data_IF_208629411266
#
_entry.id   IF_208629411266
#
_cell.length_a   1.000
_cell.length_b   1.000
_cell.length_c   1.000
_cell.angle_alpha   90.00
_cell.angle_beta   90.00
_cell.angle_gamma   90.00
#
_symmetry.space_group_name_H-M   'P 1'
#
loop_
_entity.id
_entity.type
_entity.pdbx_description
1 polymer ?
#
# COMPACT_ATOMS: atom_id res chain seq x y z
N UNK A 1 -17.09 -2.82 23.85
CA UNK A 1 -17.33 -3.04 22.12
C UNK A 1 -15.69 -3.29 21.96
N UNK A 2 -15.23 -3.99 20.93
CA UNK A 2 -14.39 -5.05 20.17
C UNK A 2 -13.14 -4.05 20.37
N UNK A 3 -11.60 -4.10 20.93
CA UNK A 3 -10.61 -3.19 20.65
C UNK A 3 -9.66 -3.73 19.17
N UNK A 4 -10.37 -4.77 18.95
CA UNK A 4 -10.10 -5.71 17.54
C UNK A 4 -9.89 -4.79 15.97
N UNK A 5 -10.44 -3.64 15.84
CA UNK A 5 -10.34 -2.38 14.93
C UNK A 5 -9.36 -1.60 14.91
N UNK A 6 -9.02 -1.66 15.92
CA UNK A 6 -7.80 -0.39 15.99
C UNK A 6 -6.19 -1.27 16.24
N UNK A 7 -5.75 -1.71 14.78
CA UNK A 7 -4.53 -2.66 14.88
C UNK A 7 -3.74 -2.08 14.69
N UNK A 8 -1.91 -2.56 14.52
CA UNK A 8 -0.82 -1.82 14.32
C UNK A 8 -0.54 -0.66 13.11
N UNK A 9 -1.00 -0.65 12.12
CA UNK A 9 -0.70 -0.67 10.84
C UNK A 9 -2.33 0.68 10.22
N UNK A 10 -3.33 0.11 10.66
CA UNK A 10 -4.63 0.76 10.03
C UNK A 10 -5.72 0.38 10.99
N UNK A 11 -6.60 1.10 10.73
CA UNK A 11 -8.32 0.46 11.27
C UNK A 11 -9.00 -0.41 10.51
N UNK A 12 -9.37 -1.34 11.15
CA UNK A 12 -10.01 -2.62 10.14
C UNK A 12 -10.76 -3.07 10.79
N UNK A 13 -12.27 -3.36 10.18
CA UNK A 13 -12.87 -4.15 10.78
C UNK A 13 -14.49 -4.86 9.68
N UNK A 14 -16.00 -5.31 9.76
CA UNK A 14 -16.21 -5.37 9.34
C UNK A 14 -17.46 -4.30 9.51
N UNK A 15 -18.11 -3.56 8.40
CA UNK A 15 -19.44 -2.94 7.98
C UNK A 15 -20.62 -3.28 8.90
N UNK A 16 -21.18 -2.11 9.63
CA UNK A 16 -22.29 -2.05 10.49
C UNK A 16 -21.81 -2.55 11.59
N UNK A 17 -20.90 -3.80 11.63
CA UNK A 17 -20.84 -5.02 13.11
C UNK A 17 -19.63 -3.99 14.05
N UNK A 18 -18.58 -4.19 13.56
CA UNK A 18 -17.54 -2.97 14.09
C UNK A 18 -17.40 -1.76 13.75
N UNK A 19 -17.60 -1.49 12.21
CA UNK A 19 -17.10 -0.05 11.75
C UNK A 19 -18.92 0.40 11.58
N UNK A 20 -19.22 0.55 12.89
CA UNK A 20 -20.80 1.55 12.85
C UNK A 20 -20.81 2.79 12.97
N UNK A 21 -21.77 3.51 12.57
CA UNK A 21 -22.00 4.54 12.21
C UNK A 21 -21.53 5.47 13.98
N UNK A 22 -21.64 5.21 14.57
CA UNK A 22 -20.84 6.00 16.18
C UNK A 22 -19.47 5.72 16.28
N UNK A 23 -19.34 4.67 16.30
CA UNK A 23 -17.34 4.62 16.21
C UNK A 23 -16.92 5.11 14.71
N UNK A 24 -17.48 5.05 13.92
CA UNK A 24 -16.98 6.27 12.71
C UNK A 24 -16.83 7.36 12.59
N UNK A 25 -18.15 8.11 13.42
CA UNK A 25 -17.64 9.46 13.46
C UNK A 25 -16.97 9.84 14.86
N UNK A 26 -16.79 9.07 15.69
CA UNK A 26 -16.18 9.18 16.47
C UNK A 26 -14.73 9.38 16.11
N UNK A 27 -14.28 7.91 15.33
CA UNK A 27 -12.50 8.25 14.68
C UNK A 27 -12.42 9.51 13.85
N UNK A 28 -13.07 9.85 13.12
CA UNK A 28 -13.31 11.21 12.57
C UNK A 28 -12.68 12.15 13.33
N UNK A 29 -13.82 12.20 14.63
CA UNK A 29 -13.53 13.63 15.27
C UNK A 29 -11.96 13.68 16.11
N UNK A 30 -11.70 11.71 16.73
CA UNK A 30 -10.71 11.85 17.18
C UNK A 30 -9.33 12.48 16.70
N UNK A 31 -9.69 11.33 15.27
CA UNK A 31 -8.30 12.09 14.16
C UNK A 31 -7.83 13.11 13.78
N UNK A 32 -9.66 13.92 13.65
CA UNK A 32 -9.40 15.15 13.38
C UNK A 32 -8.51 16.36 14.79
N UNK A 33 -8.90 15.58 15.65
CA UNK A 33 -7.99 16.10 17.25
C UNK A 33 -6.10 16.31 17.59
N UNK A 34 -6.33 14.78 16.99
CA UNK A 34 -4.93 14.37 16.71
C UNK A 34 -3.99 15.42 15.47
N UNK A 35 -4.54 15.73 14.06
CA UNK A 35 -3.97 16.91 13.40
C UNK A 35 -4.11 17.83 14.20
N UNK A 36 -5.19 18.29 14.83
CA UNK A 36 -4.85 20.17 15.47
C UNK A 36 -3.86 19.83 16.60
N UNK A 37 -3.70 18.66 17.13
CA UNK A 37 -2.88 18.41 18.29
C UNK A 37 -0.92 18.63 18.14
N UNK A 38 -1.26 18.19 16.53
CA UNK A 38 0.67 18.02 15.84
C UNK A 38 0.58 19.39 14.75
N UNK A 39 -0.43 20.08 14.27
CA UNK A 39 -0.70 21.41 13.48
C UNK A 39 -1.54 21.90 14.03
N UNK A 40 -1.91 23.12 15.09
CA UNK A 40 -2.63 24.11 15.87
C UNK A 40 -3.17 24.56 14.35
N UNK A 41 -3.19 24.77 13.76
CA UNK A 41 -3.50 26.02 12.63
C UNK A 41 -3.98 24.65 11.11
N UNK A 42 -4.40 23.30 11.31
CA UNK A 42 -4.56 22.95 10.66
C UNK A 42 -6.39 23.20 10.03
N UNK A 43 -6.72 23.20 8.93
CA UNK A 43 -7.88 23.57 8.11
C UNK A 43 -8.36 22.38 7.30
N UNK A 44 -8.02 21.49 6.87
CA UNK A 44 -8.25 20.56 5.91
C UNK A 44 -7.88 18.61 6.04
N UNK A 45 -8.31 18.17 6.28
CA UNK A 45 -8.19 16.59 6.04
C UNK A 45 -9.18 16.24 4.78
N UNK A 46 -8.18 15.50 3.96
CA UNK A 46 -8.46 15.02 3.02
C UNK A 46 -8.85 13.45 3.17
N UNK A 47 -10.14 12.95 2.12
CA UNK A 47 -10.69 11.53 2.41
C UNK A 47 -10.89 11.39 0.96
N UNK A 48 -10.25 9.83 0.73
CA UNK A 48 -10.80 9.22 -0.49
C UNK A 48 -11.06 7.80 -0.07
N UNK A 49 -12.07 7.29 -1.29
CA UNK A 49 -12.30 5.74 -0.78
C UNK A 49 -11.95 4.60 -1.93
N UNK A 50 -12.34 3.67 -1.50
CA UNK A 50 -11.78 2.58 -2.77
C UNK A 50 -13.35 2.09 -2.89
N UNK A 51 -13.03 1.09 -3.93
CA UNK A 51 -14.58 0.69 -4.85
C UNK A 51 -15.66 -0.15 -3.94
N UNK A 52 -15.23 -0.47 -2.68
CA UNK A 52 -16.34 -0.70 -1.47
C UNK A 52 -17.48 -0.51 -1.40
N UNK A 53 -18.96 -1.16 -1.63
CA UNK A 53 -20.29 -0.89 -1.56
C UNK A 53 -20.16 0.23 -0.56
N UNK A 54 -19.54 -0.03 0.98
CA UNK A 54 -20.33 1.15 1.91
C UNK A 54 -18.82 2.13 2.00
N UNK A 55 -17.94 2.25 1.24
CA UNK A 55 -17.05 2.84 1.13
C UNK A 55 -18.05 4.89 1.52
N UNK A 56 -18.87 5.08 0.79
CA UNK A 56 -19.38 6.10 0.62
C UNK A 56 -20.02 6.38 2.17
N UNK A 57 -20.49 5.27 2.56
CA UNK A 57 -21.26 5.99 3.88
C UNK A 57 -20.36 5.89 5.00
N UNK A 58 -19.52 5.15 4.93
CA UNK A 58 -18.49 5.25 5.81
C UNK A 58 -18.06 6.56 5.81
N UNK A 59 -17.96 7.26 4.26
CA UNK A 59 -16.99 8.52 3.90
C UNK A 59 -17.72 9.72 5.08
N UNK A 60 -19.34 9.29 4.52
CA UNK A 60 -20.22 10.41 5.07
C UNK A 60 -19.97 10.25 6.83
N UNK A 61 -20.23 9.54 7.81
CA UNK A 61 -20.02 8.99 9.19
C UNK A 61 -18.59 9.74 9.62
N UNK A 62 -17.57 9.68 9.14
CA UNK A 62 -16.03 10.36 8.79
C UNK A 62 -16.26 11.48 9.14
N UNK A 63 -16.66 12.17 7.63
CA UNK A 63 -16.65 13.32 7.49
C UNK A 63 -17.73 14.19 8.53
N UNK A 64 -18.57 13.58 9.30
CA UNK A 64 -19.21 14.27 10.24
C UNK A 64 -18.87 14.75 11.72
N UNK A 65 -17.66 13.83 11.52
CA UNK A 65 -16.69 13.22 12.55
C UNK A 65 -15.53 14.65 12.88
N UNK A 66 -15.03 14.79 11.79
CA UNK A 66 -13.92 15.39 11.09
C UNK A 66 -14.45 17.00 11.08
N UNK A 67 -15.44 17.28 11.33
CA UNK A 67 -16.48 18.78 10.67
C UNK A 67 -16.70 19.47 12.41
N UNK A 68 -17.55 17.84 13.00
CA UNK A 68 -17.54 18.31 14.42
C UNK A 68 -16.05 19.05 15.07
N UNK A 69 -15.30 18.42 14.86
CA UNK A 69 -13.25 19.02 15.31
C UNK A 69 -13.03 20.03 14.88
N UNK A 70 -13.85 20.84 14.14
CA UNK A 70 -13.88 21.87 13.75
C UNK A 70 -12.47 22.00 12.28
N UNK A 71 -12.29 20.83 11.56
CA UNK A 71 -11.77 21.43 10.37
C UNK A 71 -12.70 20.59 9.12
N UNK A 72 -12.43 21.14 8.21
CA UNK A 72 -12.78 21.00 6.64
C UNK A 72 -12.37 19.58 6.13
N UNK A 73 -13.64 19.11 5.43
CA UNK A 73 -13.24 17.52 4.63
C UNK A 73 -13.03 17.82 3.29
N UNK A 74 -12.02 17.57 2.54
CA UNK A 74 -11.52 17.57 1.16
C UNK A 74 -11.99 16.36 0.65
N UNK A 75 -13.09 16.31 -0.01
CA UNK A 75 -13.87 14.86 -0.90
C UNK A 75 -12.72 14.39 -1.92
N UNK A 76 -12.13 13.65 -2.04
CA UNK A 76 -11.40 13.18 -3.76
C UNK A 76 -12.36 11.80 -4.24
N UNK A 77 -13.38 11.47 -3.72
CA UNK A 77 -14.21 10.49 -4.27
C UNK A 77 -13.47 9.31 -4.52
N UNK A 78 -13.91 8.37 -5.08
CA UNK A 78 -13.27 6.89 -5.81
C UNK A 78 -11.80 7.47 -5.98
N UNK A 79 -10.84 6.71 -5.22
CA UNK A 79 -9.55 7.12 -6.07
C UNK A 79 -8.51 5.76 -5.67
N UNK A 80 -7.76 5.82 -6.24
CA UNK A 80 -6.73 4.54 -5.66
C UNK A 80 -5.83 5.29 -4.31
N UNK A 81 -5.17 4.31 -3.31
CA UNK A 81 -4.21 4.90 -2.32
C UNK A 81 -3.77 5.90 -2.50
N UNK A 82 -2.67 5.52 -3.40
CA UNK A 82 -1.46 6.86 -3.92
C UNK A 82 -2.01 7.71 -4.54
N UNK A 83 -2.92 8.08 -4.72
CA UNK A 83 -3.64 9.48 -5.12
C UNK A 83 -4.20 9.96 -3.71
N UNK A 84 -4.67 9.01 -3.03
CA UNK A 84 -4.88 9.69 -1.97
C UNK A 84 -3.26 10.34 -1.32
N UNK A 85 -2.54 9.78 -0.97
CA UNK A 85 -0.99 9.88 -0.66
C UNK A 85 -0.47 11.39 -1.38
N UNK A 86 -0.94 10.96 -2.52
CA UNK A 86 -0.66 12.68 -3.10
C UNK A 86 -0.70 13.89 -2.96
N UNK A 87 -1.83 13.94 -2.09
CA UNK A 87 -2.10 14.87 -2.08
C UNK A 87 -1.82 15.24 -0.68
N UNK A 88 -1.39 14.57 0.12
CA UNK A 88 -0.71 15.27 1.25
C UNK A 88 0.66 16.39 0.63
N UNK A 89 1.23 15.59 -0.53
CA UNK A 89 2.19 16.24 -0.85
C UNK A 89 2.15 17.83 -2.10
N UNK A 90 1.24 17.88 -2.81
CA UNK A 90 0.33 18.70 -3.50
C UNK A 90 -0.77 19.37 -3.21
N UNK A 91 -0.57 20.56 -3.80
CA UNK A 91 -1.66 21.61 -3.92
C UNK A 91 -3.01 20.87 -5.20
N UNK A 92 -3.64 20.70 -4.54
CA UNK A 92 -5.61 20.11 -5.76
C UNK A 92 -6.23 21.36 -5.26
N UNK A 93 -6.81 22.09 -6.63
CA UNK A 93 -8.02 23.18 -6.76
C UNK A 93 -7.28 24.26 -5.87
N UNK A 94 -6.05 24.84 -5.89
CA UNK A 94 -6.17 25.70 -4.78
C UNK A 94 -6.51 25.21 -3.10
N UNK A 95 -6.50 23.87 -2.86
CA UNK A 95 -6.28 23.18 -1.51
C UNK A 95 -4.85 22.87 -1.36
N UNK A 96 -4.22 23.09 0.18
CA UNK A 96 -3.34 22.03 0.87
C UNK A 96 -3.81 21.37 1.54
N UNK A 97 -4.06 20.05 1.54
CA UNK A 97 -4.65 19.39 2.95
C UNK A 97 -3.17 19.17 4.18
N UNK A 98 -3.16 18.93 5.17
CA UNK A 98 -2.89 19.27 6.70
C UNK A 98 -2.37 17.77 7.05
N UNK A 99 -3.06 16.50 6.19
CA UNK A 99 -3.81 15.07 6.27
C UNK A 99 -4.70 14.19 5.16
N UNK A 100 -4.37 13.35 5.20
CA UNK A 100 -5.45 12.34 4.46
C UNK A 100 -6.31 11.00 5.37
N UNK A 101 -7.22 10.41 4.65
CA UNK A 101 -7.62 9.71 5.14
C UNK A 101 -8.14 8.76 4.05
N UNK A 102 -7.69 7.40 3.72
CA UNK A 102 -7.96 6.55 2.75
C UNK A 102 -9.18 5.37 3.13
N UNK A 103 -10.17 5.60 3.13
CA UNK A 103 -11.11 4.50 3.70
C UNK A 103 -11.21 3.14 1.98
N UNK A 104 -10.46 2.15 3.13
CA UNK A 104 -10.16 0.72 2.14
C UNK A 104 -9.99 -0.21 2.88
N UNK A 105 -10.69 -1.58 2.47
CA UNK A 105 -10.13 -2.85 2.96
C UNK A 105 -8.98 -3.44 2.26
N UNK A 106 -8.18 -2.59 1.69
CA UNK A 106 -7.10 -3.43 0.51
C UNK A 106 -7.77 -4.44 0.09
N UNK A 107 -6.80 -5.78 0.33
CA UNK A 107 -7.24 -7.42 -0.11
C UNK A 107 -7.98 -8.04 0.79
N UNK A 108 -8.44 -7.24 1.66
CA UNK A 108 -10.05 -7.74 2.72
C UNK A 108 -11.32 -8.36 2.08
N UNK A 109 -11.94 -9.50 2.45
CA UNK A 109 -12.74 -9.84 1.79
C UNK A 109 -13.95 -8.38 1.97
N UNK A 110 -14.65 -8.70 1.00
CA UNK A 110 -15.89 -7.49 0.67
C UNK A 110 -16.94 -7.02 1.96
N UNK A 111 -16.84 -7.14 2.60
CA UNK A 111 -17.73 -6.83 3.87
C UNK A 111 -16.42 -6.18 5.04
N UNK A 112 -15.53 -6.31 4.59
CA UNK A 112 -14.84 -5.59 5.71
C UNK A 112 -14.16 -4.00 5.06
N UNK A 113 -13.88 -3.22 5.89
CA UNK A 113 -13.22 -1.87 5.67
C UNK A 113 -12.31 -1.07 6.28
N UNK A 114 -11.89 -0.36 6.04
CA UNK A 114 -10.96 0.33 7.13
C UNK A 114 -10.45 1.80 6.88
N UNK A 115 -9.52 2.41 7.52
CA UNK A 115 -8.85 3.41 7.53
C UNK A 115 -6.92 3.60 7.49
N UNK A 116 -6.63 4.14 6.57
CA UNK A 116 -5.29 4.10 6.47
C UNK A 116 -5.12 5.96 6.21
N UNK A 117 -4.30 6.27 7.67
CA UNK A 117 -4.24 7.87 7.70
C UNK A 117 -2.87 8.41 7.72
N UNK A 118 -3.11 9.05 6.99
CA UNK A 118 -1.72 10.18 7.35
C UNK A 118 -2.04 11.28 7.67
N UNK A 119 -1.24 11.99 8.77
CA UNK A 119 -1.21 13.32 9.46
C UNK A 119 0.27 14.10 9.51
N UNK A 120 -0.33 15.03 8.43
CA UNK A 120 1.25 16.01 8.59
C UNK A 120 2.25 15.41 7.87
N UNK A 121 1.78 14.39 6.54
CA UNK A 121 2.46 13.77 5.93
C UNK A 121 3.32 12.61 6.73
N UNK A 122 2.65 12.16 7.51
CA UNK A 122 3.38 10.68 8.51
C UNK A 122 2.33 10.23 8.68
N UNK A 123 2.54 9.14 8.23
CA UNK A 123 1.77 7.66 8.86
C UNK A 123 0.96 7.73 10.42
N UNK A 124 -0.01 7.49 10.63
CA UNK A 124 -0.90 7.67 12.17
C UNK A 124 -0.62 5.76 11.99
N UNK A 125 0.08 5.14 13.26
CA UNK A 125 -0.07 4.09 13.46
C UNK A 125 0.25 3.37 14.83
N UNK A 126 0.19 2.15 15.06
CA UNK A 126 0.73 1.77 16.15
C UNK A 126 0.12 2.53 17.10
N UNK A 127 0.84 2.58 18.07
CA UNK A 127 0.79 3.10 19.59
C UNK A 127 -0.40 4.61 19.42
N UNK A 128 -0.21 5.57 17.79
CA UNK A 128 -1.41 6.39 17.93
C UNK A 128 -2.52 6.09 17.68
N UNK A 129 -2.69 4.75 16.88
CA UNK A 129 -3.91 4.10 16.85
C UNK A 129 -4.53 3.30 18.21
N UNK A 130 -3.59 3.03 18.53
CA UNK A 130 -3.97 2.41 20.25
C UNK A 130 -4.20 3.77 21.12
N UNK A 131 -3.97 4.66 21.28
CA UNK A 131 -4.63 5.87 21.90
C UNK A 131 -5.74 6.24 21.42
N UNK A 132 -5.75 6.44 20.04
CA UNK A 132 -6.91 6.66 19.50
C UNK A 132 -8.30 6.00 19.92
N UNK A 133 -8.26 4.28 19.92
CA UNK A 133 -8.83 2.97 20.28
C UNK A 133 -9.30 3.73 21.92
N UNK A 134 -8.80 3.46 22.53
CA UNK A 134 -9.18 4.28 24.17
C UNK A 134 -9.37 5.32 23.88
N UNK A 135 -9.48 6.57 23.54
CA UNK A 135 -9.96 8.00 23.71
C UNK A 135 -11.91 7.60 22.95
N UNK A 136 -11.74 6.96 21.95
CA UNK A 136 -13.04 6.61 21.60
C UNK A 136 -13.83 5.38 21.98
N UNK A 137 -13.29 4.45 23.07
CA UNK A 137 -14.16 3.71 23.76
C UNK A 137 -14.65 4.18 25.24
N UNK A 138 -13.76 5.50 25.52
CA UNK A 138 -13.95 6.25 26.75
C UNK A 138 -15.03 7.29 26.61
N UNK A 139 -15.71 7.23 25.23
CA UNK A 139 -16.26 8.32 25.28
C UNK A 139 -17.56 8.14 25.09
N UNK A 140 -18.50 8.42 25.04
CA UNK A 140 -20.11 8.51 25.64
C UNK A 140 -20.73 9.55 24.14
N UNK A 141 -20.08 10.56 24.15
CA UNK A 141 -20.83 11.42 23.61
C UNK A 141 -21.79 10.95 22.42
N UNK A 142 -22.10 11.55 21.93
CA UNK A 142 -22.95 11.48 20.51
C UNK A 142 -22.29 12.46 19.07
N UNK A 143 -22.36 12.53 18.30
CA UNK A 143 -21.89 13.45 17.42
C UNK A 143 -23.04 13.43 16.06
N UNK A 144 -23.67 14.52 15.87
CA UNK A 144 -24.98 14.84 14.80
C UNK A 144 -23.89 14.72 13.61
N UNK A 145 -24.99 14.87 12.63
CA UNK A 145 -24.99 14.44 11.17
C UNK A 145 -24.25 16.06 10.59
N UNK A 146 -23.02 15.94 10.05
CA UNK A 146 -22.70 16.81 8.99
C UNK A 146 -21.78 16.55 8.39
N UNK A 147 -22.07 16.18 6.98
CA UNK A 147 -21.61 15.44 6.02
C UNK A 147 -21.11 16.65 5.10
N UNK A 148 -20.60 17.95 5.24
CA UNK A 148 -20.59 18.91 4.73
C UNK A 148 -18.79 18.72 3.92
N UNK A 149 -18.80 18.64 2.69
CA UNK A 149 -17.38 18.33 2.11
C UNK A 149 -16.81 19.18 0.82
N UNK A 150 -16.15 19.49 1.08
CA UNK A 150 -15.62 20.22 -0.40
C UNK A 150 -14.85 19.67 -1.58
N UNK A 151 -15.34 19.02 -2.39
CA UNK A 151 -14.99 18.12 -3.78
C UNK A 151 -13.59 18.74 -4.18
N UNK A 152 -12.85 18.37 -4.60
CA UNK A 152 -11.30 18.22 -4.83
C UNK A 152 -11.19 17.31 -5.88
N UNK A 153 -10.64 17.44 -6.76
CA UNK A 153 -10.27 16.71 -8.45
C UNK A 153 -8.76 15.88 -8.15
N UNK A 154 -8.57 15.18 -7.26
CA UNK A 154 -7.12 14.41 -6.87
C UNK A 154 -6.78 13.56 -8.11
N UNK A 155 -8.04 12.94 -8.89
CA UNK A 155 -7.34 11.73 -9.73
C UNK A 155 -7.14 12.39 -10.99
N UNK A 156 -7.68 13.51 -11.63
CA UNK A 156 -6.66 13.75 -12.43
C UNK A 156 -5.66 14.65 -12.31
N UNK A 157 -5.19 14.98 -11.18
CA UNK A 157 -4.75 15.76 -10.57
C UNK A 157 -3.25 14.92 -10.60
N UNK A 158 -3.48 13.65 -10.37
CA UNK A 158 -2.36 12.20 -10.00
C UNK A 158 -1.83 12.10 -11.33
N UNK A 159 -3.39 11.73 -12.40
CA UNK A 159 -2.99 11.16 -13.47
C UNK A 159 -2.27 11.79 -14.16
N UNK A 160 -2.24 13.33 -14.46
CA UNK A 160 -1.74 14.49 -15.06
C UNK A 160 -0.44 14.48 -14.42
N UNK A 161 0.12 14.07 -13.18
CA UNK A 161 1.59 14.08 -12.60
C UNK A 161 2.03 12.52 -13.17
N UNK A 162 1.10 11.52 -13.29
CA UNK A 162 1.89 10.69 -13.65
C UNK A 162 2.15 10.84 -15.39
N UNK A 163 1.28 10.89 -15.89
CA UNK A 163 1.61 11.22 -18.01
C UNK A 163 2.52 12.39 -17.72
N UNK A 164 2.90 13.22 -17.26
CA UNK A 164 4.35 14.33 -17.34
C UNK A 164 5.63 13.18 -17.04
N UNK A 165 5.29 12.94 -15.74
CA UNK A 165 6.55 12.38 -15.20
C UNK A 165 7.31 11.15 -16.13
N UNK A 166 6.32 10.28 -17.06
CA UNK A 166 6.64 9.12 -17.90
C UNK A 166 6.11 9.55 -19.27
N UNK A 167 6.03 10.67 -19.43
CA UNK A 167 6.11 11.25 -21.08
C UNK A 167 7.46 11.06 -22.28
N UNK A 168 7.91 10.58 -21.53
CA UNK A 168 9.31 10.17 -22.37
C UNK A 168 9.38 8.67 -22.96
N UNK A 169 8.61 7.54 -22.85
CA UNK A 169 8.61 6.63 -22.52
C UNK A 169 7.52 6.52 -24.19
N UNK A 170 8.53 5.31 -24.54
CA UNK A 170 8.89 4.68 -26.17
C UNK A 170 8.44 3.53 -26.40
N UNK A 171 7.58 2.86 -25.84
CA UNK A 171 6.84 1.68 -25.86
C UNK A 171 5.95 0.95 -26.88
N UNK A 172 6.44 1.61 -28.28
CA UNK A 172 5.60 1.34 -29.40
C UNK A 172 5.39 -0.12 -30.10
N UNK A 173 6.27 -0.69 -29.55
CA UNK A 173 6.41 -2.12 -29.76
C UNK A 173 6.20 -3.54 -28.73
N UNK A 174 5.85 -2.86 -27.91
CA UNK A 174 5.39 -3.64 -27.23
C UNK A 174 3.82 -3.50 -26.64
N UNK A 175 3.83 -4.72 -26.01
CA UNK A 175 1.93 -4.66 -25.60
C UNK A 175 1.89 -5.32 -24.01
N UNK A 176 1.39 -4.37 -23.33
CA UNK A 176 0.97 -4.84 -21.74
C UNK A 176 -0.47 -5.32 -21.38
N UNK A 177 -0.49 -6.15 -20.14
CA UNK A 177 -1.73 -6.51 -19.76
C UNK A 177 -1.69 -6.15 -18.56
N UNK A 178 -2.87 -6.00 -18.10
CA UNK A 178 -2.57 -5.18 -16.63
C UNK A 178 -4.52 -5.57 -15.86
N UNK A 179 -4.22 -5.77 -14.89
CA UNK A 179 -5.24 -6.74 -14.08
C UNK A 179 -5.83 -5.87 -12.96
N UNK A 180 -6.23 -5.00 -13.03
CA UNK A 180 -7.03 -4.04 -11.92
C UNK A 180 -8.15 -5.05 -10.54
N UNK A 181 -8.67 -6.22 -10.71
CA UNK A 181 -9.11 -6.79 -9.95
C UNK A 181 -10.35 -6.82 -9.14
N UNK A 182 -11.34 -5.74 -9.97
CA UNK A 182 -12.04 -4.67 -10.13
C UNK A 182 -11.78 -4.15 -8.81
N UNK A 183 -10.70 -3.77 -8.61
CA UNK A 183 -9.99 -2.35 -7.56
C UNK A 183 -10.48 -1.39 -8.18
N UNK A 184 -9.38 0.00 -7.15
CA UNK A 184 -9.10 1.36 -7.79
C UNK A 184 -8.52 1.29 -8.73
N UNK A 185 -7.58 0.54 -8.59
CA UNK A 185 -6.30 0.54 -10.12
C UNK A 185 -7.08 1.21 -11.47
N UNK A 186 -8.10 0.74 -11.79
CA UNK A 186 -8.95 0.76 -13.16
C UNK A 186 -9.17 2.55 -13.26
N UNK A 187 -9.21 2.95 -12.32
CA UNK A 187 -10.11 4.54 -12.31
C UNK A 187 -8.85 5.39 -12.60
N UNK A 188 -7.99 5.19 -12.99
CA UNK A 188 -6.76 6.09 -13.57
C UNK A 188 -6.12 5.40 -14.37
N UNK A 189 -5.37 4.29 -14.32
CA UNK A 189 -4.95 3.15 -15.24
C UNK A 189 -5.13 3.49 -16.85
N UNK A 190 -6.75 3.45 -16.90
CA UNK A 190 -6.72 3.05 -18.73
C UNK A 190 -6.58 4.76 -19.39
N UNK A 191 -6.29 5.56 -18.65
CA UNK A 191 -6.20 7.20 -18.70
C UNK A 191 -5.05 7.10 -19.15
N UNK A 192 -4.32 7.02 -18.16
CA UNK A 192 -2.66 7.37 -18.24
C UNK A 192 -2.41 6.69 -19.53
N UNK A 193 -2.69 5.36 -19.85
CA UNK A 193 -2.26 4.66 -20.58
C UNK A 193 -2.34 5.12 -22.15
N UNK A 194 -3.52 5.06 -21.72
CA UNK A 194 -4.19 6.16 -23.23
C UNK A 194 -3.34 7.63 -23.14
N UNK A 195 -3.04 8.19 -22.33
CA UNK A 195 -2.23 9.48 -22.77
C UNK A 195 -0.97 9.42 -22.89
N UNK A 196 -0.23 8.16 -22.81
CA UNK A 196 0.85 7.66 -23.07
C UNK A 196 0.94 7.13 -24.07
N UNK A 197 0.11 6.53 -24.71
CA UNK A 197 -0.18 6.01 -25.75
C UNK A 197 0.58 4.50 -25.81
N UNK A 198 0.57 3.63 -24.86
CA UNK A 198 0.66 2.46 -24.22
C UNK A 198 -0.02 1.51 -25.13
N UNK A 199 0.25 0.76 -25.69
CA UNK A 199 -0.76 -0.74 -26.06
C UNK A 199 -0.88 -1.30 -25.11
N UNK A 200 -2.24 -1.98 -24.68
CA UNK A 200 -2.73 -2.49 -23.44
C UNK A 200 -3.98 -3.20 -23.56
N UNK A 201 -4.18 -3.93 -23.01
CA UNK A 201 -5.26 -4.73 -22.30
C UNK A 201 -5.72 -4.57 -20.70
N UNK A 202 -6.59 -3.99 -20.75
CA UNK A 202 -6.94 -4.32 -18.92
C UNK A 202 -8.23 -4.94 -18.63
N UNK A 203 -8.10 -6.06 -17.69
CA UNK A 203 -8.75 -7.01 -17.14
C UNK A 203 -9.17 -6.09 -15.88
N UNK A 204 -10.89 -6.74 -15.71
CA UNK A 204 -11.53 -6.20 -15.06
C UNK A 204 -11.42 -4.81 -13.98
N UNK A 205 -11.08 -3.89 -15.13
CA UNK A 205 -11.03 -2.20 -14.98
C UNK A 205 -11.76 -1.99 -14.34
N UNK A 206 -13.21 -2.00 -14.84
CA UNK A 206 -14.41 -1.50 -13.88
C UNK A 206 -14.37 -1.73 -12.18
N UNK A 207 -14.49 -0.93 -11.48
CA UNK A 207 -14.86 -1.00 -9.60
C UNK A 207 -15.68 -1.56 -9.39
N UNK A 208 -15.84 -2.89 -8.62
CA UNK A 208 -16.92 -3.45 -7.99
C UNK A 208 -16.16 -3.89 -6.69
N UNK A 209 -17.12 -3.45 -5.97
CA UNK A 209 -16.81 -3.69 -4.47
C UNK A 209 -17.23 -5.06 -3.80
N UNK A 210 -17.87 -5.96 -4.78
CA UNK A 210 -18.38 -7.42 -4.49
C UNK A 210 -17.02 -8.42 -5.77
N UNK A 211 -15.86 -7.93 -6.21
CA UNK A 211 -14.74 -8.58 -6.74
C UNK A 211 -15.46 -9.59 -7.31
N UNK A 212 -16.14 -9.41 -8.10
CA UNK A 212 -16.88 -10.70 -8.91
C UNK A 212 -16.12 -12.11 -9.39
N UNK A 213 -14.56 -11.46 -9.95
CA UNK A 213 -13.65 -12.35 -11.10
C UNK A 213 -12.92 -12.64 -10.12
N UNK A 214 -12.21 -12.43 -9.36
CA UNK A 214 -11.22 -13.24 -8.64
C UNK A 214 -10.76 -11.61 -7.20
N UNK A 215 -10.50 -12.49 -5.81
CA UNK A 215 -10.09 -11.44 -4.76
C UNK A 215 -9.15 -10.69 -5.49
N UNK A 216 -8.80 -9.55 -4.77
CA UNK A 216 -7.52 -8.31 -5.54
C UNK A 216 -6.79 -8.37 -4.49
N UNK A 217 -5.71 -9.80 -4.62
CA UNK A 217 -4.54 -9.86 -3.76
C UNK A 217 -3.81 -10.17 -4.47
N UNK A 218 -2.34 -9.43 -5.23
CA UNK A 218 -1.56 -10.28 -6.41
C UNK A 218 -0.26 -10.81 -5.94
N UNK A 219 -0.36 -10.78 -4.35
CA UNK A 219 0.19 -11.76 -3.73
C UNK A 219 0.06 -13.14 -3.82
N UNK A 220 -0.95 -13.47 -3.71
CA UNK A 220 -1.65 -15.00 -3.84
C UNK A 220 -1.42 -15.03 -5.67
N UNK A 221 -1.01 -16.34 -5.71
CA UNK A 221 -0.56 -17.08 -6.91
C UNK A 221 -2.39 -17.34 -7.41
N UNK A 222 -2.63 -17.68 -6.98
CA UNK A 222 -4.31 -18.05 -7.63
C UNK A 222 -5.18 -17.27 -8.52
N UNK A 223 -4.64 -15.53 -7.65
CA UNK A 223 -5.64 -14.47 -8.25
C UNK A 223 -5.16 -14.44 -9.40
N UNK A 224 -3.91 -14.60 -9.95
CA UNK A 224 -2.96 -14.28 -11.08
C UNK A 224 -3.30 -15.06 -12.33
N UNK A 225 -4.03 -16.10 -12.22
CA UNK A 225 -4.25 -17.10 -12.83
C UNK A 225 -5.25 -16.75 -14.32
N UNK A 226 -6.01 -15.34 -14.44
CA UNK A 226 -6.53 -15.13 -15.81
C UNK A 226 -5.36 -14.06 -16.35
N UNK A 227 -4.24 -13.48 -16.07
CA UNK A 227 -3.45 -12.50 -16.72
C UNK A 227 -2.00 -13.85 -16.82
N UNK A 228 -1.84 -14.81 -16.44
CA UNK A 228 -0.47 -15.40 -16.96
C UNK A 228 -1.52 -16.32 -17.94
N UNK A 229 -2.62 -16.37 -17.41
CA UNK A 229 -3.49 -17.48 -19.16
C UNK A 229 -3.45 -16.25 -20.97
N UNK A 230 -3.58 -15.03 -20.57
CA UNK A 230 -3.32 -14.23 -21.22
C UNK A 230 -1.43 -13.86 -21.83
N UNK A 231 -0.57 -13.83 -20.86
CA UNK A 231 0.07 -13.46 -21.21
C UNK A 231 1.11 -14.85 -22.20
N UNK A 232 0.26 -16.60 -21.72
CA UNK A 232 0.73 -17.79 -22.44
C UNK A 232 0.45 -17.85 -24.14
N UNK A 233 -0.52 -17.08 -24.07
CA UNK A 233 -1.04 -16.37 -25.26
C UNK A 233 0.11 -15.95 -26.47
N UNK A 234 0.84 -15.30 -25.78
CA UNK A 234 2.23 -14.70 -26.54
C UNK A 234 1.73 -13.33 -26.91
N UNK A 235 0.25 -12.66 -27.13
CA UNK A 235 0.31 -11.49 -27.15
C UNK A 235 0.82 -10.31 -26.51
N UNK A 236 1.15 -10.75 -24.96
CA UNK A 236 1.50 -10.05 -24.47
C UNK A 236 3.36 -9.90 -24.20
N UNK A 237 3.91 -8.71 -23.84
CA UNK A 237 5.31 -8.70 -23.25
C UNK A 237 5.23 -9.27 -21.50
N UNK A 238 4.75 -8.24 -20.94
CA UNK A 238 3.89 -8.49 -19.63
C UNK A 238 2.94 -8.10 -18.99
N UNK A 239 2.95 -8.79 -18.20
CA UNK A 239 1.54 -8.42 -17.28
C UNK A 239 1.66 -7.34 -15.73
N UNK A 240 1.00 -6.82 -15.21
CA UNK A 240 0.94 -6.03 -13.92
C UNK A 240 -0.65 -6.20 -13.67
N UNK A 241 -0.55 -6.85 -11.82
CA UNK A 241 -1.87 -7.29 -10.67
C UNK A 241 -1.42 -6.26 -9.86
N UNK A 242 -3.06 -5.84 -9.44
CA UNK A 242 -2.69 -4.78 -8.51
C UNK A 242 -3.96 -5.37 -7.35
N UNK A 243 -3.75 -4.66 -6.51
CA UNK A 243 -4.65 -5.22 -5.01
C UNK A 243 -6.02 -3.78 -5.29
N UNK A 244 -6.57 -3.96 -4.15
CA UNK A 244 -7.92 -3.69 -4.10
C UNK A 244 -7.71 -2.03 -4.05
N UNK A 245 -6.91 -1.18 -3.45
CA UNK A 245 -6.60 -0.28 -3.31
C UNK A 245 -5.42 0.54 -4.47
N UNK A 246 -4.86 -0.25 -4.58
CA UNK A 246 -3.68 0.16 -6.04
C UNK A 246 -2.28 0.40 -5.39
N UNK A 247 -1.80 -0.07 -3.72
CA UNK A 247 -0.50 -0.12 -3.58
C UNK A 247 0.46 -0.99 -3.23
N UNK A 248 -0.23 -2.09 -4.24
CA UNK A 248 0.77 -3.52 -4.31
C UNK A 248 0.58 -3.32 -5.51
N UNK A 249 1.64 -4.33 -5.97
CA UNK A 249 2.24 -4.80 -7.38
C UNK A 249 2.53 -6.13 -7.47
N UNK A 250 2.02 -7.27 -8.53
CA UNK A 250 2.56 -8.29 -9.23
C UNK A 250 2.99 -7.45 -10.39
N UNK A 251 4.59 -7.94 -10.85
CA UNK A 251 4.46 -7.73 -12.24
C UNK A 251 5.37 -9.24 -12.54
N UNK A 252 4.70 -9.63 -13.85
CA UNK A 252 4.83 -11.09 -14.54
C UNK A 252 5.65 -10.94 -15.93
N UNK A 253 6.24 -12.04 -16.04
CA UNK A 253 7.07 -12.20 -17.49
C UNK A 253 6.24 -13.30 -17.93
N UNK A 254 6.27 -14.05 -18.90
CA UNK A 254 5.48 -15.39 -19.41
C UNK A 254 6.43 -16.50 -18.99
N UNK A 255 7.20 -15.92 -18.17
CA UNK A 255 8.07 -17.19 -17.57
C UNK A 255 8.09 -17.39 -15.88
N UNK A 256 7.97 -15.94 -15.39
CA UNK A 256 7.58 -15.73 -13.80
C UNK A 256 7.17 -14.04 -13.23
N UNK A 257 6.53 -14.62 -11.90
CA UNK A 257 6.01 -13.55 -11.08
C UNK A 257 7.14 -13.41 -10.53
N UNK A 258 7.75 -11.72 -10.46
CA UNK A 258 8.90 -11.25 -10.20
C UNK A 258 8.13 -10.60 -8.04
N UNK A 259 8.27 -10.76 -7.42
CA UNK A 259 8.10 -10.66 -6.10
C UNK A 259 8.86 -9.34 -5.84
N UNK A 260 8.55 -8.48 -4.89
CA UNK A 260 8.52 -7.15 -4.09
C UNK A 260 9.87 -7.22 -3.96
N UNK A 261 10.74 -8.03 -3.39
CA UNK A 261 12.25 -7.94 -2.82
C UNK A 261 12.90 -8.26 -4.65
N UNK A 262 12.56 -9.07 -5.54
CA UNK A 262 13.24 -9.07 -6.80
C UNK A 262 13.24 -8.20 -7.42
N UNK A 263 11.75 -7.22 -7.60
CA UNK A 263 11.78 -5.87 -8.32
C UNK A 263 13.08 -5.25 -7.42
N UNK A 264 12.67 -5.48 -6.34
CA UNK A 264 13.60 -3.81 -5.24
C UNK A 264 15.24 -4.28 -5.45
N UNK A 265 15.75 -5.58 -6.61
CA UNK A 265 17.22 -5.62 -7.21
C UNK A 265 16.89 -5.31 -8.34
N UNK A 266 15.86 -5.02 -8.81
CA UNK A 266 16.19 -4.50 -10.00
C UNK A 266 15.90 -3.07 -10.58
N UNK A 267 15.00 -2.39 -9.60
CA UNK A 267 15.14 -1.13 -9.54
C UNK A 267 16.23 -0.56 -9.07
N UNK A 268 16.35 -1.08 -8.03
CA UNK A 268 17.94 -0.08 -7.17
C UNK A 268 19.24 -0.47 -8.43
N UNK A 269 19.35 -1.27 -9.08
CA UNK A 269 20.08 -1.67 -10.14
C UNK A 269 20.70 -0.17 -10.76
N UNK A 270 19.29 0.60 -11.47
CA UNK A 270 19.22 1.60 -11.72
C UNK A 270 19.93 2.91 -10.96
N UNK A 271 19.68 3.00 -9.90
CA UNK A 271 19.47 4.33 -8.88
C UNK A 271 21.99 3.68 -8.67
N UNK A 272 22.14 5.06 -8.34
CA UNK A 272 23.41 5.83 -8.06
C UNK A 272 23.90 5.62 -6.35
N UNK A 273 24.34 4.41 -6.19
CA UNK A 273 24.62 4.01 -4.96
C UNK A 273 23.52 4.04 -3.80
N UNK A 274 22.61 3.28 -4.42
CA UNK A 274 21.07 3.34 -3.70
C UNK A 274 21.50 2.82 -2.16
N UNK A 275 20.54 3.71 -0.91
CA UNK A 275 20.41 2.59 -0.24
C UNK A 275 18.50 2.15 -0.18
N UNK A 276 18.85 0.97 0.17
CA UNK A 276 17.33 0.50 0.03
C UNK A 276 16.96 -0.07 1.35
N UNK A 277 15.76 -0.09 1.21
CA UNK A 277 15.12 -0.89 2.65
C UNK A 277 14.45 -1.81 2.16
N UNK A 278 14.53 -3.20 2.74
CA UNK A 278 13.58 -4.28 3.12
C UNK A 278 13.11 -5.07 4.16
N UNK A 279 11.95 -5.64 3.95
CA UNK A 279 11.39 -6.15 5.25
C UNK A 279 12.18 -7.42 5.47
N UNK A 280 11.83 -7.50 6.56
CA UNK A 280 12.23 -9.02 7.48
C UNK A 280 12.26 -10.62 6.81
N UNK A 281 11.06 -10.71 5.49
CA UNK A 281 10.42 -11.26 4.29
C UNK A 281 11.06 -11.53 3.45
N UNK A 282 11.83 -10.18 3.16
CA UNK A 282 12.67 -10.11 1.64
C UNK A 282 13.90 -11.50 1.76
N UNK A 283 14.18 -11.92 0.75
CA UNK A 283 14.95 -13.12 0.73
C UNK A 283 16.74 -12.31 0.97
N UNK A 284 17.86 -13.12 1.19
CA UNK A 284 18.85 -12.91 1.58
C UNK A 284 19.80 -12.60 0.26
N UNK A 285 18.88 -13.33 -0.80
CA UNK A 285 19.34 -12.64 -2.08
C UNK A 285 19.27 -11.07 -2.14
N UNK A 286 17.86 -10.42 -1.84
CA UNK A 286 18.02 -8.94 -2.33
C UNK A 286 19.09 -8.11 -1.32
N UNK A 287 19.51 -8.75 -0.55
CA UNK A 287 20.37 -8.06 0.65
C UNK A 287 21.37 -8.30 0.18
N UNK A 288 21.99 -9.47 0.02
CA UNK A 288 23.70 -9.35 -0.36
C UNK A 288 23.54 -9.00 -2.06
N UNK A 289 22.73 -9.10 -3.04
CA UNK A 289 23.33 -8.22 -4.18
C UNK A 289 23.05 -6.81 -4.16
N UNK A 290 21.93 -6.20 -3.37
CA UNK A 290 22.11 -4.70 -3.47
C UNK A 290 23.25 -4.47 -2.72
N UNK A 291 23.89 -4.89 -1.64
CA UNK A 291 24.96 -4.88 -0.97
C UNK A 291 26.53 -4.67 -2.00
N UNK A 292 26.31 -5.33 -2.53
CA UNK A 292 27.52 -5.37 -3.72
C UNK A 292 27.46 -4.14 -4.33
N UNK A 293 26.82 -2.84 -4.79
CA UNK A 293 26.82 -2.04 -5.37
C UNK A 293 25.90 -1.00 -4.58
N UNK A 294 25.15 -0.85 -3.32
CA UNK A 294 24.77 0.19 -2.83
C UNK A 294 24.48 -0.54 -0.84
N UNK A 295 23.75 -0.14 -0.06
CA UNK A 295 23.41 -0.68 0.85
C UNK A 295 21.60 -0.72 1.16
N UNK A 296 21.61 -2.14 1.52
CA UNK A 296 20.63 -2.74 2.05
C UNK A 296 20.45 -2.57 3.90
N UNK A 297 19.01 -2.55 4.00
CA UNK A 297 18.78 -2.12 5.57
C UNK A 297 17.49 -3.64 5.66
N UNK A 298 17.66 -4.35 6.79
CA UNK A 298 16.62 -4.83 6.63
C UNK A 298 15.89 -4.29 8.06
N UNK A 299 14.69 -4.49 7.97
CA UNK A 299 13.45 -3.58 9.07
C UNK A 299 12.25 -4.74 8.82
N UNK A 300 11.53 -3.76 10.41
CA UNK A 300 10.32 -4.76 10.73
C UNK A 300 8.88 -4.45 9.22
N UNK A 301 8.01 -5.59 9.04
CA UNK A 301 7.38 -5.83 8.49
C UNK A 301 6.22 -4.72 8.21
N UNK A 302 5.35 -3.62 7.58
CA UNK A 302 4.79 -3.18 7.37
C UNK A 302 4.52 -1.77 6.65
N UNK A 303 3.99 -1.62 5.66
CA UNK A 303 4.26 -0.23 4.88
C UNK A 303 4.24 1.07 6.04
N UNK A 304 3.66 1.73 7.04
CA UNK A 304 3.97 2.42 7.72
C UNK A 304 5.05 2.35 8.25
N UNK A 305 5.58 1.36 9.24
CA UNK A 305 6.82 1.16 9.36
C UNK A 305 8.03 1.59 8.22
N UNK A 306 7.81 1.32 7.20
CA UNK A 306 8.80 1.33 6.13
C UNK A 306 8.87 2.69 5.41
N UNK A 307 7.67 3.71 5.57
CA UNK A 307 7.50 4.52 5.30
C UNK A 307 8.12 5.85 6.49
N UNK A 308 8.32 5.80 7.70
CA UNK A 308 9.35 5.95 8.71
C UNK A 308 10.78 5.92 8.38
N UNK A 309 10.88 4.49 8.44
CA UNK A 309 12.25 4.27 8.06
C UNK A 309 12.91 4.61 6.73
N UNK A 310 12.52 5.32 5.61
CA UNK A 310 12.70 5.51 4.36
C UNK A 310 12.91 7.24 5.18
N UNK A 311 12.24 7.99 5.95
CA UNK A 311 12.68 9.07 6.04
C UNK A 311 13.87 9.47 7.40
N UNK A 312 13.87 8.37 8.69
CA UNK A 312 14.86 8.50 9.27
C UNK A 312 16.23 8.31 8.42
N UNK A 313 16.17 7.44 7.43
CA UNK A 313 17.46 6.93 6.82
C UNK A 313 17.99 7.77 5.14
N UNK A 314 16.59 8.46 4.89
CA UNK A 314 17.15 8.92 3.73
C UNK A 314 17.13 8.12 2.76
N UNK A 315 16.31 6.52 3.04
CA UNK A 315 16.04 5.48 1.69
C UNK A 315 15.85 5.89 0.30
N UNK A 316 16.48 5.56 -0.83
CA UNK A 316 16.23 5.98 -1.94
C UNK A 316 15.20 5.16 -2.34
N UNK A 317 14.65 3.90 -1.74
CA UNK A 317 13.97 2.91 -2.36
C UNK A 317 13.52 2.07 -1.43
N UNK A 318 12.17 1.65 -1.11
CA UNK A 318 12.22 0.40 0.18
C UNK A 318 11.20 -0.63 -0.43
N UNK A 319 10.86 -2.04 0.10
CA UNK A 319 10.04 -2.76 -0.81
C UNK A 319 9.57 -3.76 0.54
N UNK A 320 8.08 -4.47 0.03
CA UNK A 320 7.52 -5.65 0.88
C UNK A 320 7.71 -7.07 -0.02
N UNK A 321 7.80 -8.09 0.00
CA UNK A 321 7.66 -9.39 -0.75
C UNK A 321 5.87 -9.08 -1.12
N UNK A 322 5.30 -8.64 -0.74
CA UNK A 322 3.82 -8.59 -0.94
C UNK A 322 3.66 -7.83 -2.26
N UNK A 323 4.37 -6.80 -2.75
CA UNK A 323 4.12 -5.87 -3.42
C UNK A 323 4.09 -4.10 -3.14
N UNK A 324 4.37 -4.27 -2.20
CA UNK A 324 4.23 -2.97 -1.82
C UNK A 324 5.90 -2.07 -2.09
N UNK A 325 5.80 -1.18 -2.76
CA UNK A 325 7.17 -0.58 -3.47
C UNK A 325 7.01 0.90 -3.06
N UNK A 326 8.32 1.43 -2.67
CA UNK A 326 8.08 2.87 -1.91
C UNK A 326 9.70 3.16 -2.53
N UNK A 327 9.20 4.18 -3.77
CA UNK A 327 10.48 5.16 -4.55
C UNK A 327 10.52 6.11 -3.63
N UNK A 328 11.43 6.92 -3.10
CA UNK A 328 12.25 7.84 -2.73
C UNK A 328 13.19 9.00 -3.76
N UNK A 329 13.50 8.12 -4.41
CA UNK A 329 14.92 8.71 -5.77
C UNK A 329 13.92 9.77 -6.45
N UNK A 330 12.69 9.60 -6.63
CA UNK A 330 12.38 10.66 -7.76
C UNK A 330 11.01 10.88 -7.64
N UNK A 331 10.58 9.95 -6.47
CA UNK A 331 8.84 10.46 -5.96
C UNK A 331 8.63 11.10 -4.64
N UNK A 332 7.63 10.47 -3.86
CA UNK A 332 7.51 11.12 -2.20
C UNK A 332 7.32 9.79 -1.12
N UNK A 333 8.33 8.48 -1.42
CA UNK A 333 8.45 7.64 -0.52
C UNK A 333 6.97 7.02 0.12
N UNK A 334 6.29 7.00 -0.29
CA UNK A 334 4.62 6.18 -0.18
C UNK A 334 4.89 5.20 -1.65
N UNK A 335 4.05 3.93 -0.78
CA UNK A 335 3.86 3.00 -1.56
C UNK A 335 2.86 3.20 -2.68
N UNK A 336 3.07 2.75 -3.65
CA UNK A 336 2.36 3.49 -4.98
C UNK A 336 2.69 1.89 -6.48
N UNK A 337 1.86 1.48 -6.32
CA UNK A 337 1.33 0.25 -7.46
C UNK A 337 1.41 0.97 -9.33
N UNK A 338 1.10 1.88 -9.22
CA UNK A 338 0.77 2.85 -10.48
C UNK A 338 1.88 3.25 -10.79
N UNK A 339 2.59 4.20 -9.83
CA UNK A 339 4.04 4.72 -9.86
C UNK A 339 4.88 3.62 -10.47
N UNK A 340 5.11 2.61 -9.47
CA UNK A 340 5.86 1.62 -9.91
C UNK A 340 5.71 0.22 -11.38
N UNK A 341 4.61 0.81 -11.89
CA UNK A 341 4.04 -0.24 -12.91
C UNK A 341 4.92 1.27 -13.94
N UNK A 342 5.12 2.26 -14.09
CA UNK A 342 6.04 3.16 -14.83
C UNK A 342 7.08 3.16 -14.88
N UNK A 343 8.07 2.87 -13.83
CA UNK A 343 9.03 3.20 -13.09
C UNK A 343 9.64 1.73 -13.98
N UNK A 344 8.95 0.28 -13.97
CA UNK A 344 8.86 -1.04 -14.62
C UNK A 344 8.97 -0.85 -16.06
N UNK A 345 8.20 0.08 -16.82
CA UNK A 345 8.07 0.21 -18.12
C UNK A 345 9.23 1.06 -18.21
N UNK A 346 9.65 2.14 -17.62
CA UNK A 346 11.25 2.63 -17.60
C UNK A 346 12.18 1.92 -17.89
N UNK A 347 11.87 0.71 -17.15
CA UNK A 347 13.33 -0.67 -17.52
C UNK A 347 13.32 -1.14 -18.68
N UNK A 348 11.87 -1.44 -19.48
CA UNK A 348 11.28 -1.95 -20.68
C UNK A 348 11.71 -1.28 -21.99
N UNK A 349 11.46 -0.23 -21.63
CA UNK A 349 11.88 0.75 -22.63
C UNK A 349 13.73 1.35 -22.90
N UNK A 350 13.69 1.11 -21.39
CA UNK A 350 15.84 1.25 -21.86
C UNK A 350 16.56 -0.39 -22.23
N UNK A 351 15.46 -1.73 -22.61
CA UNK A 351 15.83 -3.02 -23.04
C UNK A 351 16.36 -3.28 -21.90
N UNK A 352 15.78 -3.13 -20.71
CA UNK A 352 16.09 -4.68 -19.85
C UNK A 352 15.66 -5.50 -19.11
N UNK A 353 16.19 -6.92 -19.42
CA UNK A 353 15.81 -8.11 -19.78
C UNK A 353 15.77 -8.83 -18.02
N UNK A 354 14.21 -8.46 -17.67
CA UNK A 354 13.71 -9.09 -16.02
C UNK A 354 13.73 -10.95 -16.05
N UNK A 355 13.59 -11.32 -17.10
CA UNK A 355 13.93 -12.75 -16.99
C UNK A 355 15.40 -13.25 -16.80
N UNK A 356 16.25 -12.50 -17.60
CA UNK A 356 17.82 -12.73 -17.52
C UNK A 356 18.15 -12.17 -16.44
N UNK A 357 17.83 -11.34 -16.21
CA UNK A 357 18.33 -10.64 -14.45
C UNK A 357 18.03 -11.57 -13.61
N UNK A 358 16.71 -11.89 -13.42
CA UNK A 358 16.50 -12.94 -12.40
C UNK A 358 17.12 -14.52 -12.51
N UNK A 359 17.09 -15.16 -13.65
CA UNK A 359 18.06 -16.22 -14.10
C UNK A 359 19.85 -16.07 -13.35
N UNK A 360 19.97 -15.27 -13.61
CA UNK A 360 21.50 -14.80 -12.94
C UNK A 360 21.41 -14.30 -11.53
N UNK A 361 20.74 -14.27 -10.86
CA UNK A 361 20.43 -14.45 -9.02
C UNK A 361 21.11 -15.46 -8.84
N UNK A 362 21.18 -15.65 -7.69
CA UNK A 362 21.98 -16.68 -7.14
C UNK A 362 20.44 -17.75 -6.69
N UNK A 363 20.49 -19.13 -7.07
CA UNK A 363 19.07 -19.51 -6.38
C UNK A 363 18.90 -19.85 -5.01
N UNK A 364 17.87 -19.54 -4.23
CA UNK A 364 17.42 -19.76 -3.09
C UNK A 364 16.53 -20.89 -2.82
N UNK A 365 16.49 -21.41 -1.68
CA UNK A 365 15.13 -21.83 -1.13
C UNK A 365 14.47 -21.53 -0.06
N UNK A 366 13.21 -21.28 -0.28
CA UNK A 366 12.55 -20.54 0.49
C UNK A 366 11.26 -21.33 1.07
N UNK A 367 10.14 -21.32 1.94
CA UNK A 367 9.23 -21.96 2.09
C UNK A 367 8.08 -20.91 1.78
N UNK A 368 7.24 -21.29 1.30
CA UNK A 368 5.59 -20.37 1.36
C UNK A 368 5.30 -19.78 2.84
N UNK A 369 5.25 -18.77 3.10
CA UNK A 369 4.52 -18.00 4.46
C UNK A 369 3.60 -19.09 4.82
N UNK A 370 3.75 -19.46 6.64
CA UNK A 370 2.88 -20.60 6.80
C UNK A 370 2.88 -19.72 8.33
N UNK A 371 1.42 -19.65 8.23
CA UNK A 371 0.21 -19.34 9.16
C UNK A 371 0.07 -20.09 10.25
N UNK A 372 0.17 -19.13 11.50
CA UNK A 372 -0.01 -20.55 12.63
C UNK A 372 -0.91 -19.14 13.28
N UNK A 373 -2.05 -20.13 13.09
CA UNK A 373 -3.27 -19.73 13.90
C UNK A 373 -3.55 -19.29 15.77
N UNK A 374 -3.68 -18.30 16.20
CA UNK A 374 -3.33 -17.54 17.45
C UNK A 374 -3.95 -16.61 17.78
N UNK A 375 -4.21 -16.03 19.13
CA UNK A 375 -5.40 -15.65 19.66
C UNK A 375 -4.55 -14.19 20.04
N UNK A 376 -5.70 -12.73 19.49
CA UNK A 376 -4.60 -11.41 19.98
C UNK A 376 -4.23 -11.12 21.32
N UNK A 377 -4.75 -11.73 21.89
CA UNK A 377 -3.76 -11.63 23.40
C UNK A 377 -3.04 -12.82 23.83
N UNK A 378 -2.47 -13.62 22.66
CA UNK A 378 -1.39 -14.19 23.47
C UNK A 378 -0.23 -14.38 21.82
N UNK A 379 -0.55 -13.87 20.87
CA UNK A 379 0.78 -13.49 20.10
C UNK A 379 1.98 -12.60 20.29
N UNK A 380 1.85 -11.73 20.95
CA UNK A 380 3.08 -11.03 21.34
C UNK A 380 3.60 -12.11 22.00
N UNK A 381 2.99 -12.47 23.03
CA UNK A 381 3.54 -13.41 24.37
C UNK A 381 4.29 -14.38 23.71
N UNK A 382 4.17 -14.92 22.97
CA UNK A 382 4.14 -16.08 21.80
C UNK A 382 5.84 -16.00 21.38
N UNK A 383 5.84 -14.54 20.88
CA UNK A 383 6.83 -14.11 20.12
C UNK A 383 8.16 -13.69 21.29
N UNK A 384 7.51 -13.24 22.16
CA UNK A 384 8.64 -13.07 23.61
C UNK A 384 9.15 -13.68 23.95
N UNK A 385 8.76 -14.85 24.04
CA UNK A 385 8.44 -16.31 24.90
C UNK A 385 9.62 -17.10 23.66
N UNK A 386 9.47 -17.36 22.65
CA UNK A 386 10.41 -17.62 21.26
C UNK A 386 11.38 -16.85 21.45
N UNK A 387 11.72 -15.32 21.61
CA UNK A 387 12.68 -14.81 21.59
C UNK A 387 13.59 -15.48 22.66
N UNK A 388 13.23 -15.06 23.77
CA UNK A 388 14.15 -15.64 24.89
C UNK A 388 14.47 -17.17 24.72
N UNK A 389 13.76 -17.72 24.19
CA UNK A 389 13.79 -19.22 23.80
C UNK A 389 15.32 -20.00 22.69
N UNK A 390 15.15 -18.69 21.92
CA UNK A 390 16.48 -18.48 20.87
C UNK A 390 17.44 -17.91 21.12
N UNK A 391 17.51 -17.62 22.40
CA UNK A 391 19.29 -16.91 22.67
C UNK A 391 19.38 -18.25 23.77
N UNK A 392 19.22 -19.30 24.33
CA UNK A 392 19.07 -20.43 25.21
C UNK A 392 18.30 -21.36 24.61
N UNK A 393 18.67 -22.02 23.34
CA UNK A 393 18.20 -22.81 22.51
C UNK A 393 17.77 -24.32 23.31
N UNK A 394 17.59 -25.36 23.33
CA UNK A 394 17.20 -26.40 23.66
C UNK A 394 18.40 -27.32 22.73
N UNK A 395 19.08 -28.39 23.59
CA UNK A 395 20.04 -29.22 22.92
C UNK A 395 19.89 -29.74 21.60
N UNK A 396 18.38 -29.94 21.92
CA UNK A 396 17.87 -30.86 20.36
C UNK A 396 17.37 -29.76 19.03
N UNK A 397 17.61 -28.53 19.51
CA UNK A 397 17.28 -27.40 18.15
C UNK A 397 18.27 -27.46 17.81
N UNK A 398 18.14 -27.46 16.26
CA UNK A 398 18.44 -26.95 15.26
C UNK A 398 19.61 -26.19 15.06
N UNK A 399 20.93 -26.71 15.15
CA UNK A 399 22.09 -25.42 15.01
C UNK A 399 21.41 -24.05 14.05
N UNK A 400 20.57 -23.80 14.20
CA UNK A 400 20.43 -21.97 13.21
C UNK A 400 21.42 -21.23 13.37
N UNK A 401 22.60 -21.39 12.53
CA UNK A 401 23.75 -20.18 12.72
C UNK A 401 22.78 -19.06 12.17
N UNK A 402 23.11 -17.82 13.21
CA UNK A 402 22.31 -16.59 12.56
C UNK A 402 21.01 -16.76 12.79
N UNK A 403 20.59 -16.75 13.45
CA UNK A 403 18.87 -16.14 13.43
C UNK A 403 18.79 -14.62 13.90
N UNK A 404 18.48 -14.16 12.71
CA UNK A 404 17.79 -12.67 12.47
C UNK A 404 16.85 -12.59 13.36
N UNK A 405 16.90 -11.61 14.32
CA UNK A 405 15.69 -11.07 15.10
C UNK A 405 15.56 -9.89 14.38
N UNK A 406 14.65 -9.45 13.88
CA UNK A 406 13.78 -7.82 13.66
C UNK A 406 13.26 -7.56 14.10
N UNK A 407 13.07 -6.50 15.64
CA UNK A 407 11.66 -6.56 16.11
C UNK A 407 10.96 -5.02 15.32
#
# INVERSE_FOLDING_TARGET
MSTSIFREYDIRGIFQKELNEDIVKKIGFYLAKALLKRVPNASFLAVGYDARLHSPTLKGWLSSGINKAGLKVLDMGLVPTPANYFANFNEIDGYKCDGSIMITGSHNPPEYNGFKITLNKEPFFADDIYSLGRDILADNSNISDNEAVIQIDSKNRYIDYIVESFKHLKLENKKFIFDCGNGVAGVVLGEILTKLNIKNKILFEEPDGNFPNHHPDPSDEHTLEDIKKELASGEFDFGFAYDGDADRIALLSKKYNFKGDILAIFFSKHMKNPTVIGEVKCSQVMYDTINSYGKAIMYKTGHSNLKVKIKETNADFAAEVSGHLFFNDRYFGYDDAIYATFRALELIDAGFDFDLEFEALPQVYSTPEINITVTEDTKFKIIEDLKVALQNPPSDFPKIKDIITVD
#
